data_IF_732737755306
#
_entry.id   IF_732737755306
#
_cell.length_a   1.000
_cell.length_b   1.000
_cell.length_c   1.000
_cell.angle_alpha   90.00
_cell.angle_beta   90.00
_cell.angle_gamma   90.00
#
_symmetry.space_group_name_H-M   'P 1'
#
loop_
_entity.id
_entity.type
_entity.pdbx_description
1 polymer ?
#
# COMPACT_ATOMS: atom_id res chain seq x y z
N UNK A 1 9.36 1.00 -36.24
CA UNK A 1 8.03 1.64 -35.95
C UNK A 1 8.09 2.32 -34.69
N UNK A 2 7.82 3.99 -34.33
CA UNK A 2 8.01 4.61 -34.01
C UNK A 2 6.77 5.10 -33.04
N UNK A 3 6.74 5.21 -31.96
CA UNK A 3 5.88 5.14 -30.87
C UNK A 3 6.06 6.73 -30.44
N UNK A 4 5.00 7.81 -30.93
CA UNK A 4 4.28 9.11 -30.52
C UNK A 4 4.63 9.27 -29.32
N UNK A 5 4.63 10.07 -28.47
CA UNK A 5 4.80 10.84 -27.63
C UNK A 5 3.86 11.77 -27.64
N UNK A 6 2.65 12.56 -27.25
CA UNK A 6 2.01 13.85 -27.01
C UNK A 6 2.07 14.51 -25.60
N UNK A 7 2.80 15.57 -26.01
CA UNK A 7 2.74 16.52 -24.65
C UNK A 7 1.86 17.54 -25.01
N UNK A 8 0.72 17.88 -23.69
CA UNK A 8 -0.36 18.86 -23.47
C UNK A 8 -0.08 19.33 -22.09
N UNK A 9 -0.51 20.87 -22.03
CA UNK A 9 0.02 22.13 -21.14
C UNK A 9 -0.83 22.68 -20.83
N UNK A 10 -1.25 22.85 -19.80
CA UNK A 10 -2.34 24.08 -19.23
C UNK A 10 -1.44 23.98 -17.70
N UNK A 11 -1.56 25.36 -17.66
CA UNK A 11 -0.58 26.10 -16.18
C UNK A 11 -1.20 26.12 -14.99
N UNK A 12 -1.34 25.78 -14.20
CA UNK A 12 -1.50 26.05 -12.21
C UNK A 12 -0.72 25.16 -11.33
N UNK A 13 0.32 26.22 -11.09
CA UNK A 13 2.08 26.14 -11.04
C UNK A 13 2.41 25.02 -10.47
N UNK A 14 2.67 23.72 -11.74
CA UNK A 14 2.54 21.97 -12.03
C UNK A 14 3.78 22.00 -11.65
N UNK A 15 3.98 21.62 -10.56
CA UNK A 15 5.58 20.59 -10.57
C UNK A 15 5.42 19.92 -11.78
N UNK A 16 6.51 20.06 -12.17
CA UNK A 16 7.14 19.37 -13.63
C UNK A 16 7.22 17.80 -12.96
N UNK A 17 6.21 17.05 -13.82
CA UNK A 17 6.10 15.58 -13.80
C UNK A 17 6.31 14.68 -14.72
N UNK A 18 6.67 13.53 -14.47
CA UNK A 18 6.84 12.94 -15.72
C UNK A 18 5.71 11.61 -15.13
N UNK A 19 4.67 11.31 -16.12
CA UNK A 19 3.72 10.17 -15.89
C UNK A 19 3.97 8.73 -16.69
N UNK A 20 3.97 7.38 -16.13
CA UNK A 20 3.77 6.44 -16.65
C UNK A 20 2.52 5.71 -16.22
N UNK A 21 1.52 5.93 -17.63
CA UNK A 21 0.02 5.21 -17.27
C UNK A 21 0.01 4.27 -17.72
N UNK A 22 -0.75 3.06 -17.18
CA UNK A 22 -0.98 1.89 -17.70
C UNK A 22 -0.76 0.98 -17.84
N UNK A 23 0.75 0.81 -17.09
CA UNK A 23 2.16 0.30 -16.93
C UNK A 23 1.67 -1.44 -16.77
N UNK A 24 2.06 -2.25 -17.73
CA UNK A 24 1.36 -3.47 -17.21
C UNK A 24 2.72 -3.79 -16.80
N UNK A 25 2.36 -4.84 -14.97
CA UNK A 25 3.42 -5.15 -14.50
C UNK A 25 3.16 -6.55 -14.51
N UNK A 26 2.02 -7.23 -15.22
CA UNK A 26 1.47 -8.79 -14.77
C UNK A 26 0.38 -8.68 -15.74
N UNK A 27 0.69 -10.25 -16.52
CA UNK A 27 -0.40 -11.07 -17.38
C UNK A 27 0.00 -12.04 -16.92
N UNK A 28 -2.07 -12.96 -16.42
CA UNK A 28 -1.60 -13.54 -15.62
C UNK A 28 -2.95 -14.34 -16.92
N UNK A 29 -2.87 -15.74 -17.04
CA UNK A 29 -3.30 -16.53 -18.61
C UNK A 29 -5.32 -16.70 -17.85
N UNK A 30 -6.05 -15.80 -18.71
CA UNK A 30 -7.62 -16.11 -18.51
C UNK A 30 -7.95 -14.65 -17.80
N UNK A 31 -7.15 -14.05 -17.86
CA UNK A 31 -7.18 -12.58 -17.00
C UNK A 31 -6.71 -11.53 -18.06
N UNK A 32 -7.46 -10.27 -17.22
CA UNK A 32 -6.88 -8.68 -17.89
C UNK A 32 -5.82 -8.67 -17.18
N UNK A 33 -4.97 -7.66 -17.74
CA UNK A 33 -3.56 -7.26 -17.50
C UNK A 33 -3.23 -6.67 -16.15
N UNK A 34 -2.76 -6.62 -15.23
CA UNK A 34 -2.69 -5.90 -14.12
C UNK A 34 -2.02 -4.58 -14.43
N UNK A 35 -2.50 -3.29 -13.84
CA UNK A 35 -2.33 -2.07 -14.31
C UNK A 35 -1.19 -1.52 -13.35
N UNK A 36 -0.45 -0.38 -13.26
CA UNK A 36 -0.01 0.74 -12.29
C UNK A 36 0.46 1.69 -13.20
N UNK A 37 0.01 2.63 -12.63
CA UNK A 37 0.39 4.29 -12.41
C UNK A 37 1.46 4.36 -12.13
N UNK A 38 2.88 5.14 -12.36
CA UNK A 38 3.86 5.97 -11.94
C UNK A 38 4.21 7.10 -12.21
N UNK A 39 3.67 8.03 -11.05
CA UNK A 39 4.40 9.29 -11.46
C UNK A 39 6.05 10.06 -10.58
N UNK A 40 6.45 10.16 -11.90
CA UNK A 40 8.04 10.72 -11.17
C UNK A 40 8.06 12.19 -10.76
N UNK A 41 8.16 13.09 -9.75
CA UNK A 41 8.70 14.58 -10.02
C UNK A 41 10.10 14.83 -11.11
N UNK A 42 9.56 15.37 -11.97
CA UNK A 42 11.03 15.59 -13.12
C UNK A 42 11.73 17.08 -12.45
N UNK A 43 11.83 17.43 -11.67
CA UNK A 43 12.69 18.45 -10.94
C UNK A 43 13.38 17.94 -9.78
N UNK A 44 13.04 16.90 -9.11
CA UNK A 44 13.80 16.33 -8.01
C UNK A 44 15.08 15.65 -8.31
N UNK A 45 16.53 15.79 -7.58
CA UNK A 45 17.75 14.95 -7.69
C UNK A 45 16.82 13.58 -7.90
N UNK A 46 17.71 13.17 -8.75
CA UNK A 46 18.06 11.43 -9.30
C UNK A 46 18.72 10.77 -8.87
N UNK A 47 18.76 9.95 -8.48
CA UNK A 47 17.63 8.86 -8.11
C UNK A 47 17.05 9.22 -6.99
N UNK A 48 15.12 9.28 -7.74
CA UNK A 48 13.99 9.56 -6.40
C UNK A 48 13.85 8.30 -5.70
N UNK A 49 13.64 8.42 -4.09
CA UNK A 49 13.31 7.45 -3.16
C UNK A 49 11.38 6.93 -3.85
N UNK A 50 10.94 6.13 -4.03
CA UNK A 50 9.51 5.50 -4.47
C UNK A 50 8.44 4.96 -3.25
N UNK A 51 7.09 5.56 -3.16
CA UNK A 51 6.24 5.33 -2.13
C UNK A 51 5.42 4.29 -3.27
N UNK A 52 4.54 3.12 -2.84
CA UNK A 52 3.80 2.58 -3.53
C UNK A 52 3.00 2.58 -2.93
N UNK A 53 1.57 2.93 -3.29
CA UNK A 53 0.34 3.61 -2.97
C UNK A 53 -0.53 2.14 -2.93
N UNK A 54 -1.39 1.67 -2.47
CA UNK A 54 -2.09 0.65 -2.39
C UNK A 54 -3.29 0.97 -1.70
N UNK A 55 -4.69 1.17 -2.53
CA UNK A 55 -6.35 1.53 -2.32
C UNK A 55 -6.86 0.52 -1.20
N UNK A 56 -7.81 1.30 -0.61
CA UNK A 56 -8.78 0.02 0.43
C UNK A 56 -9.77 -0.53 -0.43
N UNK A 57 -10.65 -0.42 0.14
CA UNK A 57 -12.11 -1.06 -0.86
C UNK A 57 -12.49 -2.40 -0.31
N UNK A 58 -11.85 -3.06 0.72
CA UNK A 58 -12.11 -4.42 1.66
C UNK A 58 -11.56 -5.30 0.52
N UNK A 59 -10.87 -5.70 -0.24
CA UNK A 59 -10.13 -6.46 -1.40
C UNK A 59 -11.26 -6.33 -2.69
N UNK A 60 -12.16 -6.25 -2.40
CA UNK A 60 -13.46 -6.42 -3.45
C UNK A 60 -13.92 -5.13 -4.63
N UNK A 61 -13.01 -3.92 -4.21
CA UNK A 61 -13.49 -3.02 -5.18
C UNK A 61 -12.26 -1.95 -5.21
N UNK A 62 -11.90 -0.92 -5.84
CA UNK A 62 -11.40 0.04 -5.59
C UNK A 62 -11.04 0.50 -7.06
N UNK A 63 -9.83 1.33 -7.30
CA UNK A 63 -9.19 1.81 -8.11
C UNK A 63 -7.82 2.31 -7.54
N UNK A 64 -7.04 2.31 -8.57
CA UNK A 64 -5.41 3.30 -7.72
C UNK A 64 -5.05 4.22 -8.08
N UNK A 65 -6.34 5.16 -8.82
CA UNK A 65 -6.25 5.99 -9.03
C UNK A 65 -7.22 7.04 -7.95
N UNK A 66 -5.64 7.48 -6.98
CA UNK A 66 -6.18 8.20 -5.76
C UNK A 66 -7.43 9.58 -6.12
N UNK A 67 -7.11 9.80 -7.32
CA UNK A 67 -7.86 11.46 -6.84
C UNK A 67 -9.79 11.03 -7.62
N UNK A 68 -9.96 9.91 -8.06
CA UNK A 68 -11.22 9.13 -8.27
C UNK A 68 -11.69 8.51 -6.85
N UNK A 69 -11.02 8.64 -5.84
CA UNK A 69 -11.40 8.52 -4.49
C UNK A 69 -11.32 9.71 -3.02
N UNK A 70 -12.11 8.82 -2.25
CA UNK A 70 -12.04 9.70 -0.84
C UNK A 70 -11.33 10.97 -0.72
N UNK A 71 -9.81 10.34 -0.61
CA UNK A 71 -8.09 10.47 -0.40
C UNK A 71 -8.13 12.08 -1.19
N UNK A 72 -8.70 12.25 -2.38
CA UNK A 72 -8.05 13.05 -3.48
C UNK A 72 -8.23 14.48 -2.68
N UNK A 73 -9.46 15.16 -1.62
CA UNK A 73 -8.81 15.90 -0.76
C UNK A 73 -7.96 16.26 -0.18
N UNK A 74 -6.92 15.20 -0.05
CA UNK A 74 -5.29 15.33 0.80
C UNK A 74 -4.67 15.33 0.01
N UNK A 75 -4.98 15.37 -1.48
CA UNK A 75 -3.99 14.83 -2.71
C UNK A 75 -2.77 14.13 -2.12
N UNK A 76 -2.35 13.38 -1.67
CA UNK A 76 -1.50 12.43 -0.91
C UNK A 76 -0.33 11.98 -2.79
N UNK A 77 -0.92 12.25 -3.46
CA UNK A 77 -0.27 12.36 -4.38
C UNK A 77 0.80 13.53 -4.79
N UNK A 78 -0.12 14.98 -4.73
CA UNK A 78 0.95 16.10 -4.91
C UNK A 78 1.65 16.03 -3.33
N UNK A 79 0.79 15.36 -2.33
CA UNK A 79 2.29 15.69 -1.06
C UNK A 79 3.25 14.75 -1.43
N UNK A 80 3.16 13.15 -2.12
CA UNK A 80 4.67 13.04 -2.02
C UNK A 80 5.53 13.33 -2.78
N UNK A 81 4.91 13.98 -4.51
CA UNK A 81 5.90 14.46 -5.15
C UNK A 81 6.53 15.44 -4.58
N UNK A 82 5.88 16.73 -3.99
CA UNK A 82 6.36 17.61 -3.40
C UNK A 82 7.41 17.71 -2.08
N UNK A 83 7.21 15.97 -1.92
CA UNK A 83 8.74 15.92 -0.83
C UNK A 83 9.40 15.06 -1.30
N UNK A 84 9.34 15.23 -2.81
CA UNK A 84 10.59 14.54 -3.62
C UNK A 84 10.75 13.34 -4.03
N UNK A 85 9.42 12.09 -3.27
CA UNK A 85 9.12 11.02 -3.80
C UNK A 85 8.33 11.04 -5.14
N UNK A 86 8.71 10.16 -5.70
CA UNK A 86 7.61 9.18 -6.98
C UNK A 86 6.67 8.61 -6.60
N UNK A 87 5.90 8.35 -6.79
CA UNK A 87 4.38 7.64 -6.21
C UNK A 87 4.30 6.98 -7.30
N UNK A 88 4.22 5.33 -6.66
CA UNK A 88 3.18 4.32 -8.19
C UNK A 88 1.90 3.81 -7.02
N UNK A 89 0.98 4.04 -8.22
CA UNK A 89 -0.57 3.43 -7.41
C UNK A 89 -0.63 2.22 -8.27
N UNK A 90 -0.80 1.10 -7.62
CA UNK A 90 -1.09 -0.53 -8.40
C UNK A 90 -2.24 -1.01 -8.27
N UNK A 91 -2.74 -1.72 -8.54
CA UNK A 91 -3.60 -2.76 -8.80
C UNK A 91 -3.60 -4.44 -8.53
N UNK A 92 -4.25 -4.42 -8.10
CA UNK A 92 -4.56 -6.13 -7.47
C UNK A 92 -5.90 -6.95 -7.78
N UNK A 93 -5.92 -8.17 -8.01
CA UNK A 93 -7.22 -8.70 -8.16
C UNK A 93 -7.89 -8.28 -7.19
N UNK A 94 -9.23 -8.35 -6.98
CA UNK A 94 -10.20 -8.30 -6.06
C UNK A 94 -10.36 -9.95 -5.57
N UNK A 95 -11.29 -9.89 -4.52
CA UNK A 95 -11.64 -11.14 -3.65
C UNK A 95 -12.59 -12.26 -4.75
N UNK A 96 -13.06 -11.56 -5.40
CA UNK A 96 -14.31 -11.68 -6.30
C UNK A 96 -13.70 -12.63 -7.48
N UNK A 97 -12.57 -12.10 -8.18
CA UNK A 97 -11.93 -12.56 -9.15
C UNK A 97 -10.51 -13.59 -8.84
N UNK A 98 -10.36 -12.94 -7.96
CA UNK A 98 -9.21 -14.54 -6.90
C UNK A 98 -9.05 -14.23 -5.20
N UNK A 99 -8.84 -15.62 -4.80
CA UNK A 99 -8.76 -16.04 -3.63
C UNK A 99 -7.23 -15.83 -3.32
N UNK A 100 -7.03 -14.93 -2.11
CA UNK A 100 -5.79 -15.01 -1.20
C UNK A 100 -5.14 -16.37 -1.63
N UNK A 101 -3.03 -16.16 -1.72
CA UNK A 101 -2.66 -14.85 -1.67
C UNK A 101 -2.56 -14.33 -3.07
N UNK A 102 -3.27 -14.37 -3.59
CA UNK A 102 -3.67 -13.92 -5.21
C UNK A 102 -2.87 -12.06 -5.07
N UNK A 103 -3.65 -11.26 -4.17
CA UNK A 103 -3.27 -9.99 -3.75
C UNK A 103 -1.86 -9.38 -3.32
N UNK A 104 -1.31 -10.66 -2.63
CA UNK A 104 -0.23 -10.85 -2.25
C UNK A 104 0.75 -10.78 -3.49
N UNK A 105 0.92 -11.67 -4.29
CA UNK A 105 1.69 -12.07 -5.15
C UNK A 105 0.94 -11.09 -6.22
N UNK A 106 0.21 -10.52 -6.66
CA UNK A 106 0.21 -9.49 -7.26
C UNK A 106 0.83 -7.84 -6.54
N UNK A 107 0.79 -7.43 -5.50
CA UNK A 107 1.43 -6.20 -4.78
C UNK A 107 3.08 -6.64 -4.85
N UNK A 108 3.72 -7.82 -4.50
CA UNK A 108 4.77 -8.42 -4.98
C UNK A 108 5.59 -8.13 -6.40
N UNK A 109 4.45 -8.54 -7.28
CA UNK A 109 4.64 -8.54 -8.63
C UNK A 109 5.24 -7.01 -9.49
N UNK A 110 4.07 -6.36 -8.73
CA UNK A 110 4.37 -4.82 -8.77
C UNK A 110 5.45 -4.03 -8.64
N UNK A 111 6.21 -4.48 -7.16
CA UNK A 111 7.61 -4.12 -6.75
C UNK A 111 8.85 -4.42 -7.36
N UNK A 112 8.67 -5.30 -7.89
CA UNK A 112 9.55 -6.12 -8.91
C UNK A 112 9.38 -5.44 -9.98
N UNK A 113 7.93 -5.42 -10.80
CA UNK A 113 8.10 -4.32 -11.95
C UNK A 113 8.72 -2.98 -11.72
N UNK A 114 8.54 -2.53 -10.75
CA UNK A 114 8.92 -1.10 -10.39
C UNK A 114 10.42 -1.18 -10.44
N UNK A 115 10.73 -2.01 -9.82
CA UNK A 115 12.44 -1.82 -9.54
C UNK A 115 13.07 -2.43 -10.93
N UNK A 116 12.48 -3.02 -11.86
CA UNK A 116 13.28 -3.19 -13.44
C UNK A 116 12.62 -2.11 -13.91
N UNK A 117 11.78 -1.19 -13.81
CA UNK A 117 11.61 0.03 -14.40
C UNK A 117 12.58 1.14 -13.76
N UNK A 118 12.81 1.23 -12.81
CA UNK A 118 14.02 1.99 -12.08
C UNK A 118 14.87 2.54 -12.66
N UNK A 119 15.84 2.33 -13.52
CA UNK A 119 16.74 2.52 -14.52
C UNK A 119 16.16 3.42 -15.06
N UNK A 120 15.10 3.71 -16.24
CA UNK A 120 14.40 4.36 -16.61
C UNK A 120 13.62 5.07 -16.32
N UNK A 121 12.83 5.11 -15.33
CA UNK A 121 12.02 5.63 -14.56
C UNK A 121 13.25 6.91 -13.51
N UNK A 122 14.33 6.32 -13.87
CA UNK A 122 15.52 7.38 -12.46
C UNK A 122 14.79 7.18 -11.27
N UNK A 123 14.50 5.88 -10.69
CA UNK A 123 13.90 5.95 -9.72
C UNK A 123 15.05 5.08 -8.61
N UNK A 124 15.23 5.16 -7.21
CA UNK A 124 16.16 4.32 -6.22
C UNK A 124 15.92 3.20 -5.70
N UNK A 125 16.40 2.30 -6.76
CA UNK A 125 15.94 0.61 -5.93
C UNK A 125 16.21 0.32 -5.10
N UNK A 126 16.68 0.96 -4.07
CA UNK A 126 17.03 0.36 -2.62
C UNK A 126 16.26 1.26 -2.00
N UNK A 127 15.16 2.55 -2.11
CA UNK A 127 14.10 3.49 -1.17
C UNK A 127 13.39 3.28 -1.55
N UNK A 128 12.80 1.61 -1.68
CA UNK A 128 11.03 1.63 -1.80
C UNK A 128 9.91 1.16 -0.62
N UNK A 129 9.06 2.57 -0.52
CA UNK A 129 8.11 2.36 1.08
C UNK A 129 6.75 1.63 0.57
N UNK A 130 6.56 0.93 1.11
CA UNK A 130 4.92 0.81 0.81
C UNK A 130 3.84 1.49 1.88
N UNK A 131 2.84 1.76 1.14
CA UNK A 131 1.52 2.70 2.07
C UNK A 131 0.67 2.43 2.02
N UNK A 132 -0.32 2.25 2.38
CA UNK A 132 -2.22 2.14 2.47
C UNK A 132 -2.85 2.15 2.97
N UNK A 133 -4.20 1.90 2.78
CA UNK A 133 -4.88 2.10 3.80
C UNK A 133 -5.59 0.83 3.53
N UNK A 134 -6.79 0.58 4.80
CA UNK A 134 -7.62 -0.40 4.85
C UNK A 134 -7.36 -2.22 4.81
N UNK A 135 -7.90 -2.40 3.38
CA UNK A 135 -7.43 -3.79 2.85
C UNK A 135 -6.35 -3.16 1.84
N UNK A 136 -5.95 -2.30 1.59
CA UNK A 136 -4.24 -1.70 1.06
C UNK A 136 -3.59 -1.48 2.11
N UNK A 137 -3.85 -0.84 2.97
CA UNK A 137 -3.04 -1.02 4.20
C UNK A 137 -2.26 -2.23 4.88
N UNK A 138 -3.18 -3.16 4.82
CA UNK A 138 -3.18 -4.91 5.03
C UNK A 138 -1.93 -5.27 4.07
N UNK A 139 -2.50 -4.97 2.92
CA UNK A 139 -1.08 -5.63 1.81
C UNK A 139 -0.27 -4.80 2.02
N UNK A 140 0.25 -3.47 2.30
CA UNK A 140 1.30 -2.97 2.52
C UNK A 140 2.14 -3.73 3.55
N UNK A 141 1.14 -4.03 4.38
CA UNK A 141 1.68 -5.00 5.55
C UNK A 141 2.35 -6.10 5.40
N UNK A 142 1.61 -6.63 5.01
CA UNK A 142 1.84 -8.31 4.08
C UNK A 142 3.41 -8.11 3.33
N UNK A 143 3.19 -6.82 2.34
CA UNK A 143 4.66 -6.76 1.35
C UNK A 143 5.53 -6.52 2.51
N UNK A 144 5.87 -5.98 3.64
CA UNK A 144 6.89 -5.83 4.06
C UNK A 144 7.16 -6.88 5.26
N UNK A 145 6.10 -7.67 5.55
CA UNK A 145 6.63 -8.94 6.73
C UNK A 145 6.37 -9.95 6.15
N UNK A 146 6.03 -10.59 4.83
CA UNK A 146 5.62 -11.81 4.83
C UNK A 146 6.45 -11.92 3.87
N UNK A 147 7.62 -12.72 4.31
CA UNK A 147 8.98 -12.89 3.35
C UNK A 147 8.76 -14.26 2.35
N UNK A 148 8.02 -15.10 2.97
CA UNK A 148 7.78 -16.39 2.17
C UNK A 148 7.58 -16.31 0.70
N UNK A 149 8.18 -16.83 -0.05
CA UNK A 149 8.43 -17.37 -1.36
C UNK A 149 8.14 -15.52 -2.05
N UNK A 150 9.02 -14.61 -0.98
CA UNK A 150 9.55 -13.62 -1.77
C UNK A 150 10.70 -13.71 -2.39
N UNK A 151 10.58 -12.95 -3.41
CA UNK A 151 11.96 -12.41 -4.57
C UNK A 151 12.64 -11.66 -3.95
N UNK A 152 13.95 -11.35 -3.72
CA UNK A 152 14.63 -9.99 -3.37
C UNK A 152 13.89 -9.22 -4.28
N UNK A 153 14.05 -8.60 -4.67
CA UNK A 153 13.31 -8.01 -5.76
C UNK A 153 11.96 -7.44 -5.43
N UNK A 154 10.98 -7.85 -4.29
CA UNK A 154 9.92 -7.25 -3.86
C UNK A 154 9.86 -6.93 -2.47
N UNK A 155 11.43 -6.53 -2.11
CA UNK A 155 11.32 -6.10 -0.92
C UNK A 155 10.98 -4.44 -0.70
N UNK A 156 10.15 -3.96 0.42
CA UNK A 156 10.35 -2.58 0.33
C UNK A 156 10.71 -2.00 2.03
N UNK A 157 11.34 -0.69 2.00
CA UNK A 157 12.56 -0.47 3.59
C UNK A 157 11.73 0.11 4.30
N UNK A 158 10.47 0.67 3.95
CA UNK A 158 9.59 1.37 5.40
C UNK A 158 7.91 1.12 4.71
N UNK A 159 7.59 0.83 5.74
CA UNK A 159 5.92 0.56 5.65
C UNK A 159 5.10 1.26 6.38
N UNK A 160 4.00 1.97 5.72
CA UNK A 160 3.05 2.92 6.29
C UNK A 160 1.26 2.35 6.00
N UNK A 161 1.07 2.07 7.30
CA UNK A 161 -0.85 1.45 7.07
C UNK A 161 -1.42 2.02 7.82
N UNK A 162 -2.09 2.61 7.29
CA UNK A 162 -3.59 3.10 7.99
C UNK A 162 -5.02 2.44 7.49
N UNK A 163 -5.21 2.08 9.38
CA UNK A 163 -6.60 1.32 9.84
C UNK A 163 -6.41 0.10 9.02
N UNK A 164 -5.74 -0.82 8.96
CA UNK A 164 -5.30 -1.91 8.32
C UNK A 164 -5.24 -2.92 9.75
N UNK A 165 -6.73 -4.24 8.77
CA UNK A 165 -6.82 -5.58 9.37
C UNK A 165 -5.43 -6.16 9.22
N UNK A 166 -5.01 -6.22 10.47
CA UNK A 166 -3.43 -7.21 10.80
C UNK A 166 -3.76 -8.80 11.24
N UNK A 167 -4.93 -8.83 11.98
CA UNK A 167 -4.90 -10.23 12.47
C UNK A 167 -6.91 -10.35 11.56
N UNK A 168 -6.46 -11.59 10.89
CA UNK A 168 -7.88 -11.76 10.27
C UNK A 168 -8.22 -12.96 10.73
N UNK A 169 -7.59 -13.74 11.69
CA UNK A 169 -8.40 -14.72 12.55
C UNK A 169 -9.40 -14.20 13.53
N UNK A 170 -9.17 -12.83 14.03
CA UNK A 170 -10.11 -11.95 15.02
C UNK A 170 -11.35 -11.35 13.59
N UNK A 171 -11.30 -10.94 12.57
CA UNK A 171 -12.10 -10.04 11.64
C UNK A 171 -13.32 -11.27 10.98
N UNK A 172 -14.66 -10.59 10.43
CA UNK A 172 -14.50 -11.32 8.92
C UNK A 172 -15.23 -12.64 9.41
N UNK A 173 -16.15 -13.28 9.88
CA UNK A 173 -16.26 -14.74 10.28
C UNK A 173 -17.47 -15.67 9.77
N UNK A 174 -18.14 -14.19 9.62
CA UNK A 174 -19.30 -14.59 8.72
C UNK A 174 -19.18 -14.88 7.63
N UNK A 175 -20.06 -15.63 6.36
CA UNK A 175 -19.52 -15.95 5.12
C UNK A 175 -20.75 -14.66 4.63
N UNK A 176 -19.52 -14.08 3.45
CA UNK A 176 -19.78 -12.73 2.47
C UNK A 176 -19.43 -11.87 3.05
N UNK A 177 -18.47 -11.97 4.36
CA UNK A 177 -17.78 -10.81 5.21
C UNK A 177 -16.30 -10.78 4.33
N UNK A 178 -15.85 -9.22 3.61
CA UNK A 178 -14.50 -9.40 3.06
C UNK A 178 -13.70 -10.22 3.21
N UNK A 179 -13.16 -10.73 4.94
CA UNK A 179 -12.51 -11.51 5.08
C UNK A 179 -12.36 -12.98 4.40
N UNK A 180 -13.73 -13.56 4.58
CA UNK A 180 -14.27 -14.93 4.02
C UNK A 180 -14.50 -14.95 2.59
N UNK A 181 -14.31 -13.76 1.81
CA UNK A 181 -14.19 -13.91 0.24
C UNK A 181 -12.81 -13.85 -0.09
N UNK A 182 -11.82 -12.86 0.91
CA UNK A 182 -10.65 -12.71 0.14
C UNK A 182 -10.26 -14.24 0.49
N UNK A 183 -10.19 -14.98 1.27
CA UNK A 183 -9.98 -16.38 1.50
C UNK A 183 -11.09 -17.32 0.80
N UNK A 184 -11.56 -17.04 0.05
CA UNK A 184 -12.71 -18.32 0.12
C UNK A 184 -12.94 -19.27 0.45
N UNK A 185 -12.46 -20.85 0.09
CA UNK A 185 -13.25 -21.93 0.97
C UNK A 185 -11.92 -21.84 1.93
N UNK A 186 -11.10 -21.48 1.84
CA UNK A 186 -9.76 -21.63 2.71
C UNK A 186 -9.74 -20.21 4.20
N UNK A 187 -11.34 -19.73 3.92
CA UNK A 187 -11.61 -19.40 5.30
C UNK A 187 -12.29 -19.89 6.60
N UNK A 188 -12.60 -20.94 6.45
CA UNK A 188 -13.10 -22.03 7.12
C UNK A 188 -11.51 -23.35 8.26
N UNK A 189 -10.49 -22.41 7.74
CA UNK A 189 -8.81 -23.14 7.75
C UNK A 189 -8.40 -21.19 9.11
N UNK A 190 -8.40 -22.07 10.47
CA UNK A 190 -7.57 -21.19 11.21
C UNK A 190 -5.94 -20.62 10.74
N UNK A 191 -5.55 -21.81 10.22
CA UNK A 191 -4.26 -21.37 9.80
C UNK A 191 -4.36 -20.79 8.72
N UNK A 192 -4.96 -20.53 7.53
CA UNK A 192 -5.05 -19.97 6.36
C UNK A 192 -5.42 -18.29 6.79
N UNK A 193 -6.30 -18.20 7.67
CA UNK A 193 -6.74 -16.79 8.23
C UNK A 193 -5.67 -16.61 8.94
N UNK A 194 -4.82 -17.01 9.56
CA UNK A 194 -3.54 -16.77 10.64
C UNK A 194 -2.59 -16.37 9.68
N UNK A 195 -2.21 -16.92 8.65
CA UNK A 195 -0.95 -16.45 7.39
C UNK A 195 -1.31 -15.87 6.32
N UNK A 196 -2.39 -14.68 6.43
CA UNK A 196 -3.12 -14.15 5.57
C UNK A 196 -2.55 -12.60 6.60
N UNK A 197 -2.94 -12.81 7.69
CA UNK A 197 -2.93 -11.45 8.31
C UNK A 197 -1.12 -10.85 8.80
N UNK A 198 -0.95 -9.99 8.60
CA UNK A 198 0.89 -9.34 8.66
C UNK A 198 1.54 -9.87 10.12
N UNK A 199 0.50 -9.70 11.39
CA UNK A 199 0.42 -9.78 12.10
C UNK A 199 1.18 -11.68 12.60
N UNK A 200 0.96 -12.57 12.00
CA UNK A 200 1.76 -13.81 11.76
C UNK A 200 2.69 -13.83 10.92
N UNK A 201 3.31 -12.67 10.34
CA UNK A 201 4.68 -12.75 10.04
C UNK A 201 5.92 -11.15 10.65
N UNK A 202 5.56 -11.21 11.77
CA UNK A 202 6.26 -10.22 13.09
C UNK A 202 7.24 -10.92 12.82
N UNK A 203 8.42 -10.17 12.60
CA UNK A 203 10.11 -10.78 13.00
C UNK A 203 10.70 -9.67 13.27
N UNK A 204 12.12 -10.06 13.80
CA UNK A 204 13.21 -8.90 14.18
C UNK A 204 13.63 -8.02 12.98
N UNK A 205 13.40 -9.20 11.66
CA UNK A 205 13.69 -8.61 9.69
C UNK A 205 12.83 -8.01 10.14
N UNK A 206 11.11 -7.27 10.35
CA UNK A 206 10.42 -6.43 9.60
C UNK A 206 10.86 -5.12 9.39
N UNK A 207 10.59 -4.72 8.31
CA UNK A 207 10.90 -3.14 7.90
C UNK A 207 10.09 -2.20 9.18
N UNK A 208 10.98 -0.81 9.59
CA UNK A 208 10.22 0.32 10.01
C UNK A 208 8.94 0.15 9.25
N UNK A 209 7.76 0.42 10.33
CA UNK A 209 6.67 0.18 10.08
C UNK A 209 5.79 1.39 11.24
N UNK A 210 5.37 2.48 10.15
CA UNK A 210 3.92 3.13 10.83
C UNK A 210 2.50 2.83 10.78
N UNK A 211 2.20 2.72 12.04
CA UNK A 211 0.50 2.58 12.16
C UNK A 211 0.02 3.75 12.46
N UNK A 212 -1.07 3.83 11.44
CA UNK A 212 -2.10 5.05 12.40
C UNK A 212 -3.87 4.34 11.97
N UNK A 213 -4.00 4.79 12.96
CA UNK A 213 -5.79 4.49 13.18
C UNK A 213 -6.85 5.21 13.85
N UNK A 214 -7.77 5.72 13.40
CA UNK A 214 -8.74 6.32 14.05
C UNK A 214 -9.60 5.26 15.24
N UNK A 215 -9.29 5.92 16.62
CA UNK A 215 -10.03 5.57 18.17
C UNK A 215 -11.71 4.79 17.94
N UNK A 216 -12.40 6.03 16.94
CA UNK A 216 -14.00 5.53 16.68
C UNK A 216 -14.38 4.56 15.47
N UNK A 217 -13.14 3.87 14.91
CA UNK A 217 -13.53 3.48 13.75
C UNK A 217 -14.18 2.08 13.91
N UNK A 218 -15.40 1.83 13.45
CA UNK A 218 -16.70 0.88 13.42
C UNK A 218 -16.43 -0.20 12.80
N UNK A 219 -15.69 -0.66 11.74
CA UNK A 219 -14.99 -1.16 10.62
C UNK A 219 -14.08 -2.48 11.11
N UNK A 220 -13.08 -1.55 10.98
CA UNK A 220 -11.35 -2.30 11.60
C UNK A 220 -11.56 -1.99 13.41
N UNK A 221 -11.52 -2.40 14.28
CA UNK A 221 -11.33 -2.01 15.45
C UNK A 221 -9.93 -1.46 15.37
N UNK A 222 -9.53 -0.22 16.47
CA UNK A 222 -8.14 0.06 16.46
C UNK A 222 -7.01 -0.83 17.00
N UNK A 223 -7.72 -1.53 18.19
CA UNK A 223 -7.35 -2.72 18.49
C UNK A 223 -5.93 -3.26 17.44
N UNK A 224 -6.38 -3.69 16.35
CA UNK A 224 -5.54 -4.73 15.05
C UNK A 224 -4.32 -3.71 14.89
N UNK A 225 -4.40 -2.12 15.09
CA UNK A 225 -3.21 -1.84 15.10
C UNK A 225 -2.43 -1.36 16.15
N UNK A 226 -3.06 -1.54 17.22
CA UNK A 226 -2.06 -1.56 18.80
C UNK A 226 -1.58 -2.94 19.25
N UNK A 227 -2.36 -3.97 18.57
CA UNK A 227 -1.55 -5.07 19.02
C UNK A 227 -0.39 -6.15 17.82
N UNK A 228 -0.65 -4.95 16.49
CA UNK A 228 0.27 -5.32 15.17
C UNK A 228 1.85 -3.98 15.45
N UNK A 229 1.61 -2.96 16.36
CA UNK A 229 2.36 -2.12 16.64
C UNK A 229 3.02 -3.09 17.91
N UNK A 230 2.53 -3.11 18.92
CA UNK A 230 2.66 -4.13 20.31
C UNK A 230 3.91 -5.33 20.02
N UNK A 231 3.16 -6.06 18.79
CA UNK A 231 3.88 -7.30 18.21
C UNK A 231 5.45 -6.96 17.88
N UNK A 232 5.25 -5.69 16.92
CA UNK A 232 6.59 -5.49 16.15
C UNK A 232 7.80 -5.44 17.09
N UNK A 233 7.21 -4.29 18.50
CA UNK A 233 8.25 -3.92 19.27
C UNK A 233 8.76 -5.07 19.80
N UNK A 234 7.78 -5.99 20.70
CA UNK A 234 8.16 -7.06 21.48
C UNK A 234 8.94 -8.14 20.50
N UNK A 235 8.88 -7.81 19.15
CA UNK A 235 9.78 -8.53 18.34
C UNK A 235 11.29 -7.71 18.18
N UNK A 236 11.50 -6.88 18.57
CA UNK A 236 12.49 -5.62 18.32
C UNK A 236 12.45 -4.87 16.87
N UNK A 237 11.59 -4.94 16.03
CA UNK A 237 11.15 -4.29 15.08
C UNK A 237 11.15 -3.07 15.49
N UNK A 238 11.31 -1.92 14.11
CA UNK A 238 11.17 -0.36 14.52
C UNK A 238 9.46 -0.62 14.29
N UNK A 239 8.68 0.24 15.38
CA UNK A 239 7.35 0.07 14.64
C UNK A 239 6.72 1.78 15.68
N UNK A 240 6.33 2.31 14.88
CA UNK A 240 5.37 3.72 15.41
C UNK A 240 3.62 3.61 15.57
N UNK A 241 3.19 4.11 16.63
CA UNK A 241 1.62 3.79 16.31
C UNK A 241 1.12 4.89 16.97
N UNK A 242 0.42 5.73 15.83
CA UNK A 242 -0.62 7.04 15.65
C UNK A 242 -1.97 6.74 15.90
N UNK A 243 -2.37 7.25 16.99
CA UNK A 243 -4.20 7.32 17.39
C UNK A 243 -4.39 8.62 16.58
N UNK A 244 -5.46 8.39 16.01
CA UNK A 244 -6.06 9.20 15.21
C UNK A 244 -7.56 10.20 16.00
N UNK A 245 -7.28 10.90 16.70
CA UNK A 245 -8.25 10.68 17.90
C UNK A 245 -9.91 10.96 17.16
N UNK A 246 -10.98 10.33 17.84
CA UNK A 246 -12.25 11.07 17.42
C UNK A 246 -12.32 10.32 15.97
N UNK A 247 -11.62 9.79 15.35
CA UNK A 247 -11.81 9.90 13.80
C UNK A 247 -12.51 8.17 13.42
N UNK A 248 -13.08 8.22 12.99
CA UNK A 248 -13.75 6.79 12.16
C UNK A 248 -12.74 5.33 11.41
N UNK A 249 -13.26 5.24 10.31
CA UNK A 249 -12.55 4.37 9.33
C UNK A 249 -12.49 5.63 8.50
N UNK A 250 -11.37 5.36 6.90
CA UNK A 250 -10.63 6.48 6.38
C UNK A 250 -10.62 7.83 6.85
N UNK A 251 -10.55 7.78 8.78
CA UNK A 251 -10.08 8.81 9.02
C UNK A 251 -11.42 9.79 9.03
N UNK A 252 -13.00 9.53 8.96
CA UNK A 252 -13.82 10.01 8.72
C UNK A 252 -14.08 10.92 9.93
N UNK A 253 -14.00 12.25 9.94
CA UNK A 253 -14.34 13.39 10.96
C UNK A 253 -12.94 13.84 11.35
N UNK A 254 -11.95 13.70 11.01
CA UNK A 254 -10.39 14.49 10.95
C UNK A 254 -10.08 14.71 10.02
N UNK A 255 -9.06 15.81 10.02
CA UNK A 255 -8.01 16.41 8.68
C UNK A 255 -7.06 15.49 8.16
N UNK A 256 -7.01 14.96 6.71
CA UNK A 256 -6.46 14.05 6.77
C UNK A 256 -4.85 14.49 6.31
N UNK A 257 -4.65 15.81 5.80
CA UNK A 257 -3.57 16.53 6.03
C UNK A 257 -2.51 16.14 6.57
N UNK A 258 -2.77 15.90 7.88
CA UNK A 258 -1.94 15.35 8.92
C UNK A 258 -1.28 13.84 9.32
N UNK A 259 -2.52 13.17 8.67
CA UNK A 259 -1.73 11.55 8.32
C UNK A 259 -0.91 11.67 7.41
N UNK A 260 -1.33 12.10 6.23
CA UNK A 260 -0.40 12.53 4.95
C UNK A 260 0.92 13.12 5.24
N UNK A 261 0.88 13.97 6.54
CA UNK A 261 2.33 14.86 6.49
C UNK A 261 3.44 13.54 7.69
N UNK A 262 2.63 13.25 8.78
CA UNK A 262 3.39 11.84 9.63
C UNK A 262 3.46 11.05 8.88
N UNK A 263 3.31 10.34 7.97
CA UNK A 263 3.42 9.24 6.59
C UNK A 263 4.97 9.51 5.86
N UNK A 264 4.72 10.51 5.48
CA UNK A 264 5.70 11.44 4.51
C UNK A 264 7.02 11.54 5.84
N UNK A 265 6.71 11.97 7.11
CA UNK A 265 7.54 12.88 7.85
C UNK A 265 8.41 11.56 8.19
N UNK A 266 7.55 10.24 7.99
CA UNK A 266 8.31 8.43 8.44
C UNK A 266 9.11 8.01 7.38
N UNK A 267 8.79 8.34 6.27
CA UNK A 267 9.54 7.71 4.82
C UNK A 267 10.61 8.58 5.10
N UNK A 268 11.03 9.72 4.96
CA UNK A 268 12.20 10.65 5.07
C UNK A 268 12.71 10.23 6.28
N UNK A 269 12.70 9.45 7.27
CA UNK A 269 13.62 8.61 8.34
C UNK A 269 13.83 8.01 8.03
N UNK A 270 13.44 6.64 7.55
CA UNK A 270 13.64 5.28 6.82
C UNK A 270 13.77 4.95 5.56
N UNK A 271 14.08 5.76 4.86
CA UNK A 271 14.16 5.60 3.20
C UNK A 271 15.60 6.40 2.87
#
# INVERSE_FOLDING_TARGET
>A
MEARFGRSRAAEDVMNRVEYRDVVFAEIDGYRPLLLDLTVPADAPAPVPLLIWLHGGAWRVGSPRVGDSWLGVADPVGAALAAGYALATVQYRFSGEAHYPAQRDDVRAAVAALRRLAPEAGLDPARFGAWGESAGGHLAAVLGLDRREAEPDSEVQAVVAWYAPSDLTTLGRTPGSPESLLLGPAAEHEEARRLAGPLAHVSPAAPPTLLMHGDADKLVPCDQSRRFADALTAAGATAEFVVVPGAGHCFAGADLREPVRLSLDFFDRHL
#
